data_IF_881560288102
#
_entry.id   IF_881560288102
#
_cell.length_a   1.000
_cell.length_b   1.000
_cell.length_c   1.000
_cell.angle_alpha   90.00
_cell.angle_beta   90.00
_cell.angle_gamma   90.00
#
_symmetry.space_group_name_H-M   'P 1'
#
loop_
_entity.id
_entity.type
_entity.pdbx_description
1 polymer ?
#
# COMPACT_ATOMS: atom_id res chain seq x y z
N UNK A 1 -14.68 -25.93 25.44
CA UNK A 1 -13.79 -25.11 25.37
C UNK A 1 -13.45 -24.96 23.69
N UNK A 2 -14.37 -23.98 23.16
CA UNK A 2 -14.16 -23.95 21.40
C UNK A 2 -12.21 -23.30 21.03
N UNK A 3 -11.79 -23.48 22.41
CA UNK A 3 -10.18 -22.93 22.03
C UNK A 3 -9.69 -21.71 20.65
N UNK A 4 -10.84 -20.78 20.67
CA UNK A 4 -10.75 -19.86 20.02
C UNK A 4 -9.79 -18.68 20.67
N UNK A 5 -9.16 -17.81 19.05
CA UNK A 5 -8.25 -16.87 19.55
C UNK A 5 -9.25 -15.59 19.19
N UNK A 6 -9.39 -14.90 20.16
CA UNK A 6 -10.12 -13.56 20.28
C UNK A 6 -9.31 -12.33 20.46
N UNK A 7 -9.86 -10.92 19.61
CA UNK A 7 -9.32 -9.95 19.85
C UNK A 7 -10.23 -8.83 20.37
N UNK A 8 -9.76 -7.91 20.74
CA UNK A 8 -11.64 -6.85 20.93
C UNK A 8 -10.28 -5.41 21.15
N UNK A 9 -11.19 -4.61 19.92
CA UNK A 9 -10.77 -3.63 19.42
C UNK A 9 -11.64 -2.24 20.01
N UNK A 10 -11.43 -1.71 20.33
CA UNK A 10 -12.43 -0.25 20.78
C UNK A 10 -12.93 0.40 19.41
N UNK A 11 -14.30 0.75 19.53
CA UNK A 11 -15.06 1.35 18.49
C UNK A 11 -14.70 2.69 18.27
N UNK A 12 -14.35 2.99 17.17
CA UNK A 12 -13.80 4.04 16.34
C UNK A 12 -12.60 4.77 16.80
N UNK A 13 -11.97 3.95 17.32
CA UNK A 13 -10.34 3.91 17.49
C UNK A 13 -9.86 4.31 15.77
N UNK A 14 -9.33 5.27 15.44
CA UNK A 14 -8.15 5.29 13.87
C UNK A 14 -7.08 4.59 14.11
N UNK A 15 -6.45 3.90 13.34
CA UNK A 15 -5.50 3.14 13.03
C UNK A 15 -4.31 4.29 12.35
N UNK A 16 -3.49 4.15 13.19
CA UNK A 16 -2.33 5.27 13.45
C UNK A 16 -1.45 4.99 12.09
N UNK A 17 -1.43 5.45 11.12
CA UNK A 17 -1.00 4.61 9.65
C UNK A 17 0.25 5.81 9.33
N UNK A 18 0.93 5.25 8.96
CA UNK A 18 2.60 6.10 8.75
C UNK A 18 2.63 5.51 6.66
N UNK A 19 2.46 6.63 5.85
CA UNK A 19 2.29 6.57 4.50
C UNK A 19 3.56 6.64 3.94
N UNK A 20 3.75 5.87 2.79
CA UNK A 20 5.23 5.73 2.15
C UNK A 20 4.93 6.14 0.92
N UNK A 21 6.03 6.96 0.06
CA UNK A 21 5.81 7.42 -1.46
C UNK A 21 7.21 7.39 -2.02
N UNK A 22 7.37 7.16 -3.21
CA UNK A 22 8.36 8.13 -3.96
C UNK A 22 8.09 8.74 -4.56
N UNK A 23 7.57 8.80 -6.15
CA UNK A 23 7.45 9.81 -7.34
C UNK A 23 5.51 9.88 -7.49
N UNK A 24 4.68 9.09 -7.08
CA UNK A 24 3.55 8.90 -7.51
C UNK A 24 2.74 9.23 -6.37
N UNK A 25 1.80 10.21 -6.80
CA UNK A 25 1.28 11.07 -5.28
C UNK A 25 0.00 10.37 -5.15
N UNK A 26 -1.06 9.64 -6.54
CA UNK A 26 -2.38 9.35 -6.66
C UNK A 26 -2.82 8.56 -5.37
N UNK A 27 -2.54 7.32 -4.74
CA UNK A 27 -2.47 6.69 -3.96
C UNK A 27 -2.55 7.61 -2.42
N UNK A 28 -1.22 8.24 -2.51
CA UNK A 28 -1.35 8.49 -0.87
C UNK A 28 -2.79 9.58 -0.75
N UNK A 29 -2.90 10.83 -1.95
CA UNK A 29 -3.84 11.42 -1.64
C UNK A 29 -5.17 10.42 -1.69
N UNK A 30 -5.83 9.76 -2.39
CA UNK A 30 -6.44 8.66 -2.20
C UNK A 30 -7.01 8.45 -1.17
N UNK A 31 -6.17 7.93 -0.02
CA UNK A 31 -5.93 7.55 1.66
C UNK A 31 -6.40 8.92 2.33
N UNK A 32 -5.43 9.50 1.93
CA UNK A 32 -5.60 11.27 3.14
C UNK A 32 -6.76 12.15 2.68
N UNK A 33 -7.30 11.90 1.50
CA UNK A 33 -8.83 12.33 1.43
C UNK A 33 -10.25 11.85 1.90
N UNK A 34 -9.94 10.20 1.57
CA UNK A 34 -10.88 9.81 2.32
C UNK A 34 -11.04 9.79 3.98
N UNK A 35 -9.60 9.55 4.06
CA UNK A 35 -9.02 9.72 5.76
C UNK A 35 -9.87 11.13 6.74
N UNK A 36 -9.70 12.02 5.90
CA UNK A 36 -10.26 13.90 6.04
C UNK A 36 -11.60 14.07 6.31
N UNK A 37 -12.35 13.01 5.24
CA UNK A 37 -13.91 12.58 4.86
C UNK A 37 -14.58 11.89 6.11
N UNK A 38 -13.71 11.35 7.25
CA UNK A 38 -14.12 10.42 8.34
C UNK A 38 -14.64 9.13 7.41
N UNK A 39 -14.32 8.94 6.26
CA UNK A 39 -14.78 7.62 4.84
C UNK A 39 -13.41 6.53 5.33
N UNK A 40 -12.28 6.63 5.86
CA UNK A 40 -11.11 5.55 6.33
C UNK A 40 -10.86 5.86 7.65
N UNK A 41 -11.08 4.90 8.76
CA UNK A 41 -10.63 4.90 10.06
C UNK A 41 -9.45 5.02 10.09
N UNK A 42 -8.54 6.27 10.22
CA UNK A 42 -7.18 5.94 10.30
C UNK A 42 -6.85 7.31 10.67
N UNK A 43 -5.72 7.59 11.19
CA UNK A 43 -4.99 8.78 11.63
C UNK A 43 -3.58 8.56 11.06
N UNK A 44 -3.29 9.36 9.77
CA UNK A 44 -2.18 9.64 9.14
C UNK A 44 -1.13 10.89 10.28
N UNK A 45 -0.01 9.47 10.13
CA UNK A 45 0.98 10.13 11.40
C UNK A 45 1.98 10.71 10.92
N UNK A 46 2.26 10.51 9.29
CA UNK A 46 3.62 11.48 8.38
C UNK A 46 3.59 10.66 7.21
N UNK A 47 4.18 10.99 6.92
CA UNK A 47 4.45 11.10 5.24
C UNK A 47 6.24 10.66 5.00
N UNK A 48 6.45 9.14 4.48
CA UNK A 48 8.15 8.82 4.52
C UNK A 48 8.10 8.38 3.19
N UNK A 49 10.04 9.40 2.96
CA UNK A 49 9.75 9.15 1.58
C UNK A 49 11.09 8.94 0.96
N UNK A 50 11.57 8.43 0.01
CA UNK A 50 13.29 7.95 -0.48
C UNK A 50 13.59 9.36 -1.30
N UNK A 51 12.98 10.11 -1.84
CA UNK A 51 12.97 11.43 -2.80
C UNK A 51 12.25 12.45 -2.19
N UNK A 52 12.32 13.49 -2.32
CA UNK A 52 11.93 14.87 -1.93
C UNK A 52 10.62 15.59 -3.05
N UNK A 53 10.80 14.77 -4.38
CA UNK A 53 9.90 15.20 -5.70
C UNK A 53 8.48 15.95 -5.06
N UNK A 54 7.67 14.76 -4.08
CA UNK A 54 6.57 15.42 -3.77
C UNK A 54 6.42 16.15 -2.27
N UNK A 55 7.34 16.70 -1.77
CA UNK A 55 7.54 17.01 -0.27
C UNK A 55 6.15 18.71 -0.54
N UNK A 56 7.13 19.64 -1.27
CA UNK A 56 5.74 20.23 -1.86
C UNK A 56 4.45 20.22 -2.12
N UNK A 57 4.03 19.22 -2.57
CA UNK A 57 2.80 18.29 -3.36
C UNK A 57 1.93 18.04 -1.75
N UNK A 58 2.74 17.71 -0.89
CA UNK A 58 2.04 17.16 0.28
C UNK A 58 2.38 17.75 1.93
N UNK A 59 2.99 19.38 1.48
CA UNK A 59 3.09 20.25 1.87
C UNK A 59 2.11 21.05 2.62
N UNK A 60 0.67 21.01 2.08
CA UNK A 60 -0.58 20.94 2.51
C UNK A 60 -1.78 20.55 3.50
N UNK A 61 -1.01 19.28 3.68
CA UNK A 61 -2.13 18.57 4.27
C UNK A 61 -1.14 18.45 6.08
N UNK A 62 -0.28 19.27 6.03
CA UNK A 62 0.11 19.51 7.41
C UNK A 62 1.00 18.13 8.41
N UNK A 63 1.06 17.49 7.49
CA UNK A 63 1.78 16.09 8.07
C UNK A 63 3.19 15.90 8.26
N UNK A 64 4.22 15.79 9.01
CA UNK A 64 5.54 15.33 9.19
C UNK A 64 5.74 14.95 7.88
N UNK A 65 6.78 15.61 7.30
CA UNK A 65 7.18 14.60 6.20
C UNK A 65 8.99 14.25 6.37
N UNK A 66 9.08 12.97 6.39
CA UNK A 66 10.46 12.32 6.79
C UNK A 66 10.97 11.83 5.51
N UNK A 67 12.14 12.47 5.47
CA UNK A 67 13.18 12.20 3.75
C UNK A 67 13.98 11.22 4.21
N UNK A 68 13.68 9.92 3.62
CA UNK A 68 14.88 8.79 4.03
C UNK A 68 15.39 8.03 2.60
N UNK A 69 16.37 8.84 1.70
CA UNK A 69 16.81 8.48 0.82
C UNK A 69 17.48 7.02 0.93
N UNK A 70 17.58 5.95 -0.31
CA UNK A 70 17.89 4.92 -0.24
C UNK A 70 18.81 4.43 -1.49
N UNK A 71 19.83 3.77 -1.21
CA UNK A 71 20.80 3.04 -2.18
C UNK A 71 20.95 2.13 -1.65
N UNK A 72 21.27 1.91 -2.43
CA UNK A 72 22.00 -0.37 -2.22
C UNK A 72 23.00 -0.34 -0.89
N UNK A 73 24.12 0.49 -0.84
CA UNK A 73 24.98 0.93 0.27
C UNK A 73 24.05 1.38 1.92
N UNK A 74 22.95 1.93 1.64
CA UNK A 74 22.32 3.14 2.73
C UNK A 74 21.21 2.14 2.70
N UNK A 75 20.63 1.18 2.17
CA UNK A 75 19.59 0.39 2.93
C UNK A 75 19.06 -0.37 4.35
N UNK A 76 20.45 -0.84 5.16
CA UNK A 76 20.08 -1.03 6.12
C UNK A 76 20.37 0.41 6.97
N UNK A 77 20.89 1.56 7.23
CA UNK A 77 20.65 2.61 7.65
C UNK A 77 19.32 3.22 7.75
N UNK A 78 18.28 2.97 6.57
CA UNK A 78 17.54 3.85 6.10
C UNK A 78 16.38 3.17 6.64
N UNK A 79 16.59 1.66 6.50
CA UNK A 79 15.70 0.80 7.16
C UNK A 79 15.40 1.05 8.71
N UNK A 80 16.78 1.34 9.52
CA UNK A 80 16.50 1.32 10.95
C UNK A 80 15.96 3.07 10.81
N UNK A 81 16.26 3.80 10.20
CA UNK A 81 15.50 5.12 10.42
C UNK A 81 14.09 4.93 10.13
N UNK A 82 13.98 4.43 9.27
CA UNK A 82 12.11 3.88 9.23
C UNK A 82 11.96 3.04 10.28
N UNK A 83 12.43 2.41 10.74
CA UNK A 83 12.03 2.10 12.33
C UNK A 83 11.79 2.81 13.58
N UNK A 84 12.92 3.25 13.57
CA UNK A 84 12.83 4.92 14.62
C UNK A 84 11.31 5.58 14.12
N UNK A 85 11.29 6.51 12.87
CA UNK A 85 10.00 6.56 12.49
C UNK A 85 8.42 5.90 12.95
N UNK A 86 8.27 4.79 12.57
CA UNK A 86 7.85 4.02 13.17
C UNK A 86 7.52 4.33 14.93
N UNK A 87 8.22 3.47 15.61
CA UNK A 87 8.27 3.95 16.92
C UNK A 87 7.90 4.90 17.42
N UNK A 88 8.54 6.15 16.84
CA UNK A 88 8.17 7.97 17.47
C UNK A 88 7.07 8.31 17.46
N UNK A 89 6.23 7.51 16.00
CA UNK A 89 5.09 7.66 15.73
C UNK A 89 4.03 7.05 16.23
N UNK A 90 4.26 5.71 16.42
CA UNK A 90 3.34 5.22 17.00
C UNK A 90 2.63 4.33 16.47
N UNK A 91 2.97 4.28 14.74
CA UNK A 91 2.24 3.78 13.81
C UNK A 91 2.20 2.52 14.44
N UNK A 92 0.88 2.26 13.98
CA UNK A 92 0.19 1.13 13.59
C UNK A 92 0.53 -0.23 12.48
N UNK A 93 0.25 0.95 11.43
CA UNK A 93 0.55 0.39 10.09
C UNK A 93 1.21 1.05 9.40
N UNK A 94 1.75 0.81 8.75
CA UNK A 94 2.47 1.14 7.15
C UNK A 94 2.17 0.65 6.15
N UNK A 95 1.88 1.76 5.07
CA UNK A 95 1.10 1.76 3.68
C UNK A 95 1.86 1.93 2.47
N UNK A 96 2.70 0.87 2.08
CA UNK A 96 3.74 1.42 0.50
C UNK A 96 2.85 1.87 -0.73
N UNK A 97 2.42 3.00 -0.83
CA UNK A 97 1.41 3.96 -1.16
C UNK A 97 2.34 4.04 -2.17
N UNK A 98 2.97 3.35 -3.56
CA UNK A 98 3.84 3.75 -5.02
C UNK A 98 5.52 3.75 -4.08
N UNK A 99 5.46 3.06 -2.66
CA UNK A 99 6.46 3.24 -2.54
C UNK A 99 7.71 2.31 -3.55
N UNK A 100 8.91 2.59 -4.10
CA UNK A 100 9.23 1.70 -5.30
C UNK A 100 10.45 1.35 -4.79
N UNK A 101 10.86 0.88 -3.72
CA UNK A 101 11.94 0.22 -2.84
C UNK A 101 11.75 -0.84 -2.43
N UNK A 102 12.32 -1.80 -2.65
CA UNK A 102 12.17 -3.41 -2.00
C UNK A 102 12.56 -3.12 -0.71
N UNK A 103 11.24 -3.78 0.61
CA UNK A 103 12.21 -4.19 1.85
C UNK A 103 12.86 -5.47 2.39
N UNK A 104 13.67 -5.28 3.28
CA UNK A 104 14.54 -6.42 3.49
C UNK A 104 13.66 -7.35 3.91
N UNK A 105 14.47 -8.65 4.12
CA UNK A 105 13.66 -9.50 4.99
C UNK A 105 13.20 -9.75 6.46
N UNK A 106 14.23 -8.82 6.58
CA UNK A 106 13.91 -8.51 8.42
C UNK A 106 13.10 -7.13 8.49
N UNK A 107 13.13 -6.06 7.32
CA UNK A 107 12.07 -5.17 7.27
C UNK A 107 10.61 -5.95 7.44
N UNK A 108 10.48 -6.84 6.06
CA UNK A 108 9.18 -7.14 5.80
C UNK A 108 8.54 -8.36 7.18
N UNK A 109 9.41 -8.95 8.38
CA UNK A 109 9.77 -9.59 9.07
C UNK A 109 8.85 -8.76 10.50
N UNK A 110 9.54 -7.48 10.31
CA UNK A 110 9.25 -6.57 11.38
C UNK A 110 7.72 -5.96 11.40
N UNK A 111 7.09 -6.00 10.00
CA UNK A 111 6.30 -5.43 9.81
C UNK A 111 5.34 -6.40 9.37
N UNK A 112 5.52 -7.53 9.47
CA UNK A 112 4.49 -8.34 9.08
C UNK A 112 2.67 -8.54 9.77
N UNK A 113 2.06 -8.71 8.85
CA UNK A 113 0.69 -8.42 8.94
C UNK A 113 0.62 -6.64 9.30
N UNK A 114 1.31 -5.69 9.41
CA UNK A 114 0.73 -4.42 9.76
C UNK A 114 1.62 -3.80 8.11
N UNK A 115 1.78 -4.46 7.20
CA UNK A 115 2.49 -3.48 5.89
C UNK A 115 2.29 -3.95 5.02
N UNK A 116 0.90 -2.74 4.30
CA UNK A 116 0.21 -3.02 2.96
C UNK A 116 0.63 -2.37 1.78
N UNK A 117 0.88 -3.25 0.65
CA UNK A 117 1.58 -2.55 -0.53
C UNK A 117 0.40 -2.43 -1.32
N UNK A 118 0.64 -1.52 -2.35
CA UNK A 118 0.03 -1.31 -3.33
C UNK A 118 0.64 -1.71 -4.82
N UNK A 119 0.66 -3.05 -5.49
CA UNK A 119 1.38 -3.19 -6.45
C UNK A 119 0.37 -3.33 -7.93
N UNK A 120 0.95 -2.52 -8.76
CA UNK A 120 -0.05 -1.70 -10.30
C UNK A 120 0.15 -3.24 -11.43
N UNK A 121 -0.52 -3.82 -10.92
CA UNK A 121 -0.73 -4.89 -11.87
C UNK A 121 -1.70 -6.16 -11.21
N UNK A 122 -2.80 -7.01 -11.81
CA UNK A 122 -3.47 -7.94 -11.29
C UNK A 122 -2.60 -8.90 -10.90
N UNK A 123 -1.98 -9.57 -10.03
CA UNK A 123 -1.18 -10.68 -9.49
C UNK A 123 -1.98 -11.82 -9.62
N UNK A 124 -1.02 -13.11 -10.01
CA UNK A 124 0.20 -12.77 -10.16
C UNK A 124 1.19 -12.74 -11.89
N UNK A 125 0.06 -12.01 -12.91
CA UNK A 125 0.26 -11.33 -13.47
C UNK A 125 1.19 -10.16 -13.90
N UNK A 126 2.02 -9.74 -14.59
CA UNK A 126 2.98 -8.92 -14.94
C UNK A 126 3.76 -8.53 -13.66
N UNK A 127 4.65 -9.25 -13.34
CA UNK A 127 5.69 -8.93 -12.16
C UNK A 127 6.68 -8.42 -12.49
N UNK A 128 7.59 -6.95 -11.23
CA UNK A 128 8.41 -6.37 -12.07
C UNK A 128 8.23 -5.04 -12.75
N UNK A 129 9.18 -4.51 -13.60
CA UNK A 129 9.32 -2.99 -13.98
C UNK A 129 8.23 -3.21 -15.37
N UNK A 130 7.64 -1.85 -15.39
CA UNK A 130 6.26 -1.57 -16.82
C UNK A 130 5.16 -2.07 -16.88
N UNK A 131 4.38 -2.57 -16.16
CA UNK A 131 3.94 -4.00 -16.41
C UNK A 131 2.56 -3.27 -17.20
N UNK A 132 1.85 -2.05 -17.39
CA UNK A 132 1.29 -1.51 -18.35
C UNK A 132 1.61 -1.90 -19.60
N UNK A 133 2.98 -1.44 -19.70
CA UNK A 133 3.83 -1.35 -21.09
C UNK A 133 3.60 -3.17 -21.84
N UNK A 134 3.96 -4.01 -20.68
CA UNK A 134 3.53 -5.56 -20.95
C UNK A 134 2.82 -5.91 -21.59
N UNK A 135 1.67 -5.61 -20.57
CA UNK A 135 -0.32 -5.83 -20.42
C UNK A 135 0.09 -5.20 -21.98
N UNK A 136 0.41 -4.03 -22.54
CA UNK A 136 -0.73 -3.90 -23.59
C UNK A 136 0.33 -4.68 -25.18
N UNK A 137 1.91 -4.93 -24.90
CA UNK A 137 2.79 -5.51 -25.91
C UNK A 137 1.81 -6.89 -25.50
N UNK A 138 1.06 -7.70 -24.96
CA UNK A 138 0.72 -8.68 -25.31
C UNK A 138 -0.97 -8.94 -25.56
N UNK A 139 -1.36 -7.61 -25.69
CA UNK A 139 -2.26 -7.30 -26.13
C UNK A 139 -3.89 -7.57 -24.99
N UNK A 140 -3.66 -7.78 -23.73
CA UNK A 140 -4.75 -7.84 -22.80
C UNK A 140 -5.86 -7.72 -22.64
N UNK A 141 -7.17 -8.03 -22.50
CA UNK A 141 -8.16 -7.06 -22.44
C UNK A 141 -8.84 -7.00 -21.01
N UNK A 142 -7.93 -7.02 -20.00
CA UNK A 142 -8.10 -6.55 -19.05
C UNK A 142 -7.05 -5.72 -17.69
N UNK A 143 -6.69 -4.69 -17.46
CA UNK A 143 -5.65 -4.06 -16.47
C UNK A 143 -6.22 -4.41 -15.04
N UNK A 144 -5.31 -4.47 -13.72
CA UNK A 144 -5.71 -4.45 -12.95
C UNK A 144 -4.72 -3.52 -11.51
N UNK A 145 -5.16 -3.56 -10.18
CA UNK A 145 -4.37 -3.30 -9.33
C UNK A 145 -4.80 -4.52 -8.06
N UNK A 146 -3.42 -4.81 -7.03
CA UNK A 146 -3.32 -5.38 -6.27
C UNK A 146 -2.91 -5.12 -5.15
N UNK A 147 -3.50 -4.60 -3.74
CA UNK A 147 -3.25 -4.51 -2.73
C UNK A 147 -3.12 -5.95 -1.81
N UNK A 148 -2.03 -6.05 -1.22
CA UNK A 148 -1.59 -7.30 -0.24
C UNK A 148 -0.92 -6.94 0.81
N UNK A 149 -0.85 -7.76 1.87
CA UNK A 149 0.26 -7.37 2.66
C UNK A 149 1.51 -7.85 2.21
N UNK A 150 3.01 -7.57 2.79
CA UNK A 150 3.96 -7.28 2.31
C UNK A 150 5.12 -8.57 3.16
N UNK A 151 5.69 -9.64 2.62
CA UNK A 151 6.31 -10.26 2.78
C UNK A 151 7.55 -10.10 2.08
N UNK A 152 8.59 -11.54 2.60
CA UNK A 152 9.98 -11.47 2.29
C UNK A 152 9.97 -11.88 0.81
N UNK A 153 9.23 -12.27 0.52
CA UNK A 153 8.62 -12.67 -1.28
C UNK A 153 8.14 -11.86 -1.50
N UNK A 154 9.07 -11.07 -2.68
CA UNK A 154 8.37 -9.87 -3.32
C UNK A 154 6.91 -10.48 -4.34
N UNK A 155 5.79 -9.38 -3.86
CA UNK A 155 4.95 -9.28 -4.74
C UNK A 155 4.00 -10.48 -4.24
N UNK A 156 4.24 -11.63 -3.25
CA UNK A 156 3.60 -12.81 -3.08
C UNK A 156 2.92 -12.84 -1.79
N UNK A 157 2.82 -11.89 -0.90
CA UNK A 157 2.06 -11.90 -0.05
C UNK A 157 0.58 -11.91 0.30
N UNK A 158 -0.07 -12.14 0.99
CA UNK A 158 -1.51 -12.34 1.38
C UNK A 158 -2.36 -11.26 0.67
N UNK A 159 -3.06 -11.63 -1.02
CA UNK A 159 -4.20 -10.58 -1.01
C UNK A 159 -5.44 -10.15 -0.90
N UNK A 160 -5.43 -8.67 -0.15
CA UNK A 160 -6.30 -8.63 0.46
C UNK A 160 -7.82 -8.00 -0.28
N UNK A 161 -7.25 -7.02 -2.00
CA UNK A 161 -7.69 -6.47 -3.06
C UNK A 161 -7.59 -6.65 -4.15
N UNK A 162 -8.30 -6.55 -5.06
CA UNK A 162 -7.60 -6.78 -6.33
C UNK A 162 -8.71 -6.06 -7.02
N UNK A 163 -8.61 -5.13 -7.91
CA UNK A 163 -9.85 -4.51 -8.68
C UNK A 163 -9.02 -4.72 -10.32
N UNK A 164 -9.92 -4.79 -11.03
CA UNK A 164 -9.80 -4.88 -12.95
C UNK A 164 -10.60 -3.94 -13.35
N UNK A 165 -10.32 -3.42 -14.92
CA UNK A 165 -11.03 -2.92 -15.72
C UNK A 165 -10.83 -3.48 -17.38
N UNK A 166 -11.63 -3.52 -17.94
CA UNK A 166 -12.04 -4.01 -19.16
C UNK A 166 -11.28 -3.42 -20.18
N UNK A 167 -10.33 -3.24 -21.14
CA UNK A 167 -9.86 -2.36 -21.75
C UNK A 167 -10.28 -3.31 -23.25
N UNK A 168 -9.78 -1.93 -24.09
CA UNK A 168 -9.68 -3.22 -26.08
C UNK A 168 -8.37 -2.63 -26.22
N UNK A 169 -8.74 -2.84 -28.18
CA UNK A 169 -7.39 -2.58 -28.61
C UNK A 169 -6.91 -1.17 -29.23
N UNK A 170 -7.70 0.09 -28.88
CA UNK A 170 -7.89 1.30 -28.70
C UNK A 170 -7.11 2.17 -27.85
N UNK A 171 -6.87 1.25 -26.71
CA UNK A 171 -6.17 1.85 -25.33
C UNK A 171 -4.60 2.21 -25.41
N UNK A 172 -3.84 3.08 -25.60
CA UNK A 172 -2.40 2.90 -25.32
C UNK A 172 -1.79 2.97 -23.96
N UNK A 173 -0.33 2.29 -24.07
CA UNK A 173 0.33 2.19 -23.08
C UNK A 173 -0.15 3.84 -21.67
N UNK A 174 -0.05 4.85 -21.88
CA UNK A 174 -0.89 6.20 -21.36
C UNK A 174 -1.88 5.85 -20.65
N UNK A 175 -2.78 5.79 -21.84
CA UNK A 175 -4.32 5.39 -21.45
C UNK A 175 -4.52 4.43 -20.15
N UNK A 176 -3.41 3.08 -20.45
CA UNK A 176 -3.69 1.98 -19.24
C UNK A 176 -3.02 2.36 -17.88
N UNK A 177 -2.03 3.68 -18.30
CA UNK A 177 -1.39 3.87 -17.14
C UNK A 177 -2.25 4.85 -16.53
N UNK A 178 -3.23 5.78 -16.72
CA UNK A 178 -4.28 6.74 -16.90
C UNK A 178 -5.37 6.16 -15.71
N UNK A 179 -6.27 4.95 -16.64
CA UNK A 179 -7.21 4.16 -15.64
C UNK A 179 -6.57 3.33 -14.48
N UNK A 180 -5.56 2.77 -14.19
CA UNK A 180 -4.43 2.07 -13.74
C UNK A 180 -4.22 2.83 -12.34
N UNK A 181 -4.25 3.65 -12.39
CA UNK A 181 -3.85 5.31 -11.54
C UNK A 181 -4.91 5.28 -10.65
N UNK A 182 -6.37 5.35 -11.31
CA UNK A 182 -7.95 4.69 -10.57
C UNK A 182 -7.87 3.58 -9.59
N UNK A 183 -7.89 2.20 -10.21
CA UNK A 183 -7.49 1.25 -9.52
C UNK A 183 -6.04 1.25 -8.70
N UNK A 184 -5.53 1.37 -8.80
CA UNK A 184 -4.78 1.36 -7.53
C UNK A 184 -4.80 2.33 -6.43
N UNK A 185 -5.48 3.45 -6.38
CA UNK A 185 -5.80 4.16 -5.23
C UNK A 185 -6.94 3.75 -5.16
N UNK A 186 -7.63 2.89 -5.44
CA UNK A 186 -9.36 2.41 -5.09
C UNK A 186 -9.11 0.98 -4.43
N UNK A 187 -7.93 0.42 -4.97
CA UNK A 187 -7.63 -1.27 -4.03
C UNK A 187 -6.78 -0.84 -3.25
N UNK A 188 -5.85 -0.14 -2.96
CA UNK A 188 -5.61 0.38 -1.54
C UNK A 188 -6.53 0.98 -0.33
N UNK A 189 -7.29 2.01 -0.73
CA UNK A 189 -8.39 2.00 0.08
C UNK A 189 -9.20 1.30 0.46
N UNK A 190 -9.42 0.47 -0.53
CA UNK A 190 -10.65 -0.90 0.54
C UNK A 190 -9.93 -1.89 1.17
N UNK A 191 -8.19 -2.41 0.89
CA UNK A 191 -7.33 -2.60 1.49
C UNK A 191 -6.81 -2.12 3.32
N UNK A 192 -7.03 -1.17 2.96
CA UNK A 192 -6.48 -0.45 4.26
C UNK A 192 -8.18 0.13 4.85
N UNK A 193 -9.18 -0.29 4.17
CA UNK A 193 -10.24 0.19 5.15
C UNK A 193 -10.45 -0.96 5.92
N UNK A 194 -10.76 -2.08 5.00
CA UNK A 194 -10.96 -3.69 5.63
C UNK A 194 -9.74 -3.69 7.02
N UNK A 195 -8.42 -3.25 6.53
CA UNK A 195 -7.78 -3.52 7.60
C UNK A 195 -8.04 -2.83 9.15
N UNK A 196 -8.42 -1.42 8.89
CA UNK A 196 -8.09 -0.33 9.93
C UNK A 196 -10.08 -1.31 10.61
N UNK A 197 -10.83 -1.80 9.52
CA UNK A 197 -12.19 -2.02 10.58
C UNK A 197 -11.74 -3.50 10.88
N UNK A 198 -10.65 -4.13 10.78
CA UNK A 198 -10.52 -5.35 11.35
C UNK A 198 -11.23 -6.98 10.91
N UNK A 199 -11.47 -6.37 9.50
CA UNK A 199 -12.15 -7.34 8.89
C UNK A 199 -11.47 -8.50 8.39
N UNK A 200 -10.08 -8.46 8.07
CA UNK A 200 -9.26 -9.23 7.45
C UNK A 200 -8.57 -10.30 8.63
N UNK A 201 -8.84 -11.55 8.06
CA UNK A 201 -8.28 -12.57 8.77
C UNK A 201 -7.19 -13.65 7.67
N UNK A 202 -6.07 -13.67 8.40
CA UNK A 202 -4.81 -13.98 7.45
C UNK A 202 -5.50 -15.76 8.12
N UNK A 203 -5.61 -16.35 7.04
CA UNK A 203 -5.59 -18.54 7.29
C UNK A 203 -4.82 -19.05 5.85
N UNK A 204 -3.73 -19.78 6.41
CA UNK A 204 -2.84 -20.26 5.65
C UNK A 204 -2.34 -19.61 4.83
N UNK A 205 -1.97 -18.31 4.61
CA UNK A 205 -1.00 -17.14 3.76
C UNK A 205 -2.30 -16.53 2.74
N UNK A 206 -3.70 -17.13 2.99
CA UNK A 206 -4.19 -16.20 2.48
C UNK A 206 -5.65 -15.13 3.46
N UNK A 207 -5.88 -14.00 2.74
CA UNK A 207 -6.75 -13.46 3.79
C UNK A 207 -8.19 -13.93 3.25
N UNK A 208 -9.32 -13.90 4.21
CA UNK A 208 -10.62 -14.05 4.62
C UNK A 208 -11.29 -12.27 4.81
N UNK A 209 -11.01 -11.88 4.13
CA UNK A 209 -12.25 -10.05 4.33
C UNK A 209 -13.31 -10.64 3.80
N UNK A 210 -13.99 -9.92 5.18
CA UNK A 210 -15.37 -10.20 5.65
C UNK A 210 -15.77 -8.40 4.85
N UNK A 211 -17.25 -8.75 4.52
CA UNK A 211 -18.05 -8.10 3.99
C UNK A 211 -18.84 -7.11 5.19
N UNK A 212 -18.78 -5.68 4.90
CA UNK A 212 -19.49 -5.05 6.07
C UNK A 212 -21.30 -5.28 6.31
#
# INVERSE_FOLDING_TARGET
ELGADWTVHPEGEAVRTLLMVSKSEHCANTLLYAARRGELPIDVVGIVSNNETLKDDFSHWGLPWFHVPVTKETKPDAEARLFSIVEDTQADLVVLARYMQVLSDEACRRLEKRCINIHHSFLPGFKGARPYHQAHARGVKMIGATAHYVTADLDEGPIITQLTEAIDHTFSPADMIESGRHLEGNALLRAVKAHAEHRIFINSGKTVVFAR
#
